data_IF_715418531646
#
_entry.id   IF_715418531646
#
_cell.length_a   1.000
_cell.length_b   1.000
_cell.length_c   1.000
_cell.angle_alpha   90.00
_cell.angle_beta   90.00
_cell.angle_gamma   90.00
#
_symmetry.space_group_name_H-M   'P 1'
#
loop_
_entity.id
_entity.type
_entity.pdbx_description
1 polymer ?
#
# COMPACT_ATOMS: atom_id res chain seq x y z
N UNK A 1 -2.82 17.10 -7.03
CA UNK A 1 -3.01 16.69 -5.75
C UNK A 1 -1.92 15.93 -5.17
N UNK A 2 -1.31 16.97 -4.11
CA UNK A 2 -0.44 16.02 -3.77
C UNK A 2 -0.47 15.57 -2.18
N UNK A 3 0.02 14.32 -1.82
CA UNK A 3 -0.09 13.65 -0.56
C UNK A 3 1.11 13.53 0.27
N UNK A 4 1.13 14.24 1.01
CA UNK A 4 2.67 14.29 1.62
C UNK A 4 1.91 13.72 2.90
N UNK A 5 2.99 13.23 3.61
CA UNK A 5 2.52 12.84 4.99
C UNK A 5 1.36 12.24 5.73
N UNK A 6 0.87 11.73 4.58
CA UNK A 6 -0.88 11.12 5.05
C UNK A 6 -0.63 9.97 5.60
N UNK A 7 -1.52 10.16 6.67
CA UNK A 7 -1.83 8.81 7.01
C UNK A 7 -3.60 8.51 7.13
N UNK A 8 -3.75 7.42 6.96
CA UNK A 8 -4.85 6.54 6.78
C UNK A 8 -5.23 5.53 7.83
N UNK A 9 -6.47 5.64 8.54
CA UNK A 9 -6.49 4.40 9.68
C UNK A 9 -8.27 4.26 9.46
N UNK A 10 -8.22 3.06 9.68
CA UNK A 10 -9.25 2.05 9.52
C UNK A 10 -9.25 0.52 9.71
N UNK A 11 -10.18 -0.23 9.11
CA UNK A 11 -10.28 -1.69 9.25
C UNK A 11 -9.72 -2.17 7.74
N UNK A 12 -8.87 -2.88 7.86
CA UNK A 12 -8.65 -3.48 6.88
C UNK A 12 -9.20 -4.72 6.41
N UNK A 13 -10.14 -5.03 5.34
CA UNK A 13 -10.71 -6.02 4.88
C UNK A 13 -10.32 -7.52 5.23
N UNK A 14 -10.63 -8.23 5.93
CA UNK A 14 -10.21 -9.90 6.61
C UNK A 14 -10.27 -10.96 5.00
N UNK A 15 -10.94 -10.52 4.84
CA UNK A 15 -11.37 -11.01 3.17
C UNK A 15 -10.08 -11.04 2.35
N UNK A 16 -10.04 -9.63 2.28
CA UNK A 16 -8.87 -9.39 0.85
C UNK A 16 -7.56 -8.93 1.01
N UNK A 17 -7.07 -8.55 2.28
CA UNK A 17 -5.99 -8.23 3.19
C UNK A 17 -6.07 -6.55 2.33
N UNK A 18 -7.10 -5.79 1.90
CA UNK A 18 -7.30 -4.71 1.48
C UNK A 18 -7.90 -3.69 2.53
N UNK A 19 -7.03 -2.59 2.52
CA UNK A 19 -7.42 -1.63 3.03
C UNK A 19 -7.84 -0.35 1.85
N UNK A 20 -9.30 -0.05 1.27
CA UNK A 20 -9.86 0.80 0.31
C UNK A 20 -10.31 2.14 0.53
N UNK A 21 -9.00 2.70 -0.19
CA UNK A 21 -9.64 4.32 0.09
C UNK A 21 -10.46 4.49 -1.25
N UNK A 22 -11.82 4.53 -1.50
CA UNK A 22 -12.39 4.69 -2.66
C UNK A 22 -12.15 6.34 -3.00
N UNK A 23 -11.99 7.08 -3.47
CA UNK A 23 -12.26 8.53 -4.24
C UNK A 23 -12.63 8.48 -5.67
N UNK A 24 -13.38 7.39 -6.20
CA UNK A 24 -13.51 7.28 -7.54
C UNK A 24 -14.20 8.53 -7.95
N UNK A 25 -14.41 9.31 -7.41
CA UNK A 25 -15.45 10.36 -7.46
C UNK A 25 -14.02 11.66 -7.73
N UNK A 26 -13.22 11.60 -7.87
CA UNK A 26 -12.19 12.48 -7.79
C UNK A 26 -10.93 12.25 -9.24
N UNK A 27 -10.86 13.37 -9.80
CA UNK A 27 -10.13 13.46 -10.88
C UNK A 27 -9.18 14.69 -11.28
N UNK A 28 -7.63 13.72 -11.41
CA UNK A 28 -7.02 14.93 -11.56
C UNK A 28 -6.06 14.72 -12.59
N UNK A 29 -5.58 15.89 -13.39
CA UNK A 29 -4.44 16.26 -13.74
C UNK A 29 -2.90 15.67 -13.43
N UNK A 30 -2.38 15.55 -11.86
CA UNK A 30 -1.79 15.26 -11.47
C UNK A 30 -1.53 14.89 -9.96
N UNK A 31 -1.58 13.66 -9.90
CA UNK A 31 -1.09 12.97 -8.22
C UNK A 31 0.23 12.97 -8.27
N UNK A 32 0.87 13.58 -6.54
CA UNK A 32 1.84 13.65 -6.44
C UNK A 32 2.15 12.30 -5.34
N UNK A 33 2.42 11.41 -4.63
CA UNK A 33 2.42 10.94 -3.82
C UNK A 33 3.97 10.69 -3.17
N UNK A 34 3.94 11.17 -2.09
CA UNK A 34 5.12 11.01 -1.03
C UNK A 34 5.27 10.10 -0.10
N UNK A 35 4.77 10.14 0.97
CA UNK A 35 4.46 9.31 2.20
C UNK A 35 2.83 9.65 2.85
N UNK A 36 2.50 8.22 2.13
CA UNK A 36 1.05 7.52 2.39
C UNK A 36 1.24 5.84 3.08
N UNK A 37 0.81 6.17 4.48
CA UNK A 37 0.91 5.22 5.42
C UNK A 37 -0.77 4.40 6.07
N UNK A 38 -0.92 3.64 6.25
CA UNK A 38 -2.35 3.14 6.05
C UNK A 38 -1.72 1.82 7.71
N UNK A 39 -3.06 2.62 8.57
CA UNK A 39 -2.66 2.21 9.70
C UNK A 39 -4.02 1.15 10.61
N UNK A 40 -3.82 0.53 10.60
CA UNK A 40 -4.79 -1.19 11.19
C UNK A 40 -5.01 -0.27 12.34
N UNK A 41 -6.61 -0.30 12.62
CA UNK A 41 -7.16 0.20 14.07
C UNK A 41 -7.81 -1.26 13.97
N UNK A 42 -7.45 -2.13 14.71
CA UNK A 42 -7.84 -3.33 15.65
C UNK A 42 -8.36 -3.25 16.55
N UNK A 43 -9.26 -2.27 16.79
CA UNK A 43 -9.18 -2.15 18.47
C UNK A 43 -9.46 -0.65 18.91
N UNK A 44 -9.35 -0.49 20.20
CA UNK A 44 -9.02 1.13 20.57
C UNK A 44 -7.32 0.80 21.08
N UNK A 45 -6.40 0.16 20.68
CA UNK A 45 -4.90 0.42 20.78
C UNK A 45 -4.35 1.45 19.88
N UNK A 46 -3.37 2.20 20.88
CA UNK A 46 -2.43 2.96 19.93
C UNK A 46 -1.83 2.32 18.90
N UNK A 47 -1.68 3.37 17.72
CA UNK A 47 -0.98 3.07 16.09
C UNK A 47 0.60 2.70 17.12
N UNK A 48 0.95 1.33 16.63
CA UNK A 48 2.20 0.51 17.27
C UNK A 48 2.56 0.35 15.26
N UNK A 49 3.81 0.37 15.21
CA UNK A 49 4.61 0.88 13.59
C UNK A 49 4.57 -0.38 13.19
N UNK A 50 4.50 -1.52 14.24
CA UNK A 50 4.04 -3.22 13.71
C UNK A 50 1.97 -3.20 13.08
N UNK A 51 1.57 -1.97 13.05
CA UNK A 51 0.67 -1.89 12.53
C UNK A 51 0.01 -1.13 11.87
N UNK A 52 1.64 -0.80 10.57
CA UNK A 52 1.10 0.73 9.32
C UNK A 52 1.59 -0.79 8.41
N UNK A 53 1.16 -0.12 7.39
CA UNK A 53 1.03 -0.62 6.17
C UNK A 53 2.40 -0.03 5.06
N UNK A 54 3.12 -0.56 4.44
CA UNK A 54 4.03 0.21 3.45
C UNK A 54 3.49 -0.37 1.96
N UNK A 55 2.48 -0.76 1.73
CA UNK A 55 2.61 -1.40 0.32
C UNK A 55 0.75 -0.79 -0.18
N UNK A 56 1.23 0.17 -1.47
CA UNK A 56 0.23 0.64 -1.68
C UNK A 56 -0.50 0.41 -3.40
N UNK A 57 -1.26 0.41 -3.78
CA UNK A 57 -1.88 -0.22 -4.84
C UNK A 57 -2.57 1.05 -5.64
N UNK A 58 -2.30 1.62 -6.67
CA UNK A 58 -2.58 2.37 -7.01
C UNK A 58 -3.76 2.02 -8.25
N UNK A 59 -4.97 2.44 -7.95
CA UNK A 59 -5.83 1.87 -9.31
C UNK A 59 -6.53 3.68 -9.37
N UNK A 60 -7.34 3.03 -11.01
CA UNK A 60 -8.05 4.01 -11.79
C UNK A 60 -9.48 3.18 -12.03
N UNK A 61 -10.20 3.88 -12.10
CA UNK A 61 -11.53 3.54 -12.29
C UNK A 61 -11.91 4.54 -13.90
N UNK A 62 -12.20 4.02 -15.12
CA UNK A 62 -12.87 3.80 -16.12
C UNK A 62 -14.10 4.00 -16.39
N UNK A 63 -14.92 5.37 -16.59
CA UNK A 63 -16.03 5.35 -16.71
C UNK A 63 -16.38 5.40 -18.18
N UNK A 64 -16.86 4.77 -18.99
CA UNK A 64 -17.25 4.78 -20.11
C UNK A 64 -18.63 5.34 -20.05
N UNK A 65 -18.65 6.57 -21.09
CA UNK A 65 -19.92 7.53 -21.05
C UNK A 65 -21.14 6.80 -21.60
N UNK A 66 -21.39 5.24 -21.81
CA UNK A 66 -22.56 4.60 -22.00
C UNK A 66 -23.30 5.01 -21.05
N UNK A 67 -24.66 5.05 -21.55
CA UNK A 67 -26.07 4.59 -20.73
C UNK A 67 -25.93 3.96 -19.45
N UNK A 68 -24.77 3.11 -19.58
CA UNK A 68 -24.42 2.23 -18.33
C UNK A 68 -23.28 2.20 -18.25
N UNK A 69 -22.30 2.95 -17.25
CA UNK A 69 -21.31 2.70 -17.41
C UNK A 69 -20.74 1.62 -16.59
N UNK A 70 -20.31 1.13 -17.57
CA UNK A 70 -19.35 -0.39 -16.85
C UNK A 70 -18.23 0.17 -16.46
N UNK A 71 -17.82 0.33 -15.37
CA UNK A 71 -16.80 0.94 -14.64
C UNK A 71 -15.70 -0.53 -14.38
N UNK A 72 -14.65 0.11 -15.50
CA UNK A 72 -13.41 -1.11 -15.59
C UNK A 72 -12.36 -0.86 -14.80
N UNK A 73 -12.15 -1.19 -13.38
CA UNK A 73 -10.98 -0.95 -13.14
C UNK A 73 -9.16 -1.03 -13.94
N UNK A 74 -8.30 0.05 -13.87
CA UNK A 74 -6.86 -0.16 -13.77
C UNK A 74 -6.33 0.21 -12.26
N UNK A 75 -5.12 -1.10 -12.72
CA UNK A 75 -4.11 -1.24 -11.57
C UNK A 75 -2.93 -0.27 -12.38
N UNK A 76 -2.81 1.07 -11.63
CA UNK A 76 -1.91 1.75 -12.38
C UNK A 76 -0.40 1.33 -12.05
N UNK A 77 -0.14 1.30 -10.49
CA UNK A 77 1.02 0.70 -10.06
C UNK A 77 0.61 0.60 -8.90
N UNK A 78 2.05 -0.65 -8.31
CA UNK A 78 2.59 -0.99 -7.41
C UNK A 78 3.39 -0.05 -6.10
N UNK A 79 2.97 0.45 -5.08
CA UNK A 79 4.60 1.18 -4.60
C UNK A 79 4.66 0.67 -3.02
N UNK A 80 5.80 0.61 -2.68
CA UNK A 80 6.26 0.44 -1.53
C UNK A 80 6.87 1.78 -1.01
N UNK A 81 6.56 1.84 0.46
CA UNK A 81 7.17 3.19 1.25
C UNK A 81 8.28 2.60 2.07
N UNK A 82 9.66 2.85 1.55
CA UNK A 82 11.05 2.17 2.67
C UNK A 82 11.16 2.77 3.26
N UNK A 83 10.92 2.71 4.56
CA UNK A 83 11.28 3.15 5.77
C UNK A 83 13.23 2.97 5.17
N UNK A 84 13.49 3.76 5.75
CA UNK A 84 15.19 4.02 5.79
C UNK A 84 15.36 4.80 6.90
N UNK A 85 16.48 3.61 8.66
CA UNK A 85 17.10 4.34 9.47
C UNK A 85 18.15 4.78 9.23
N UNK A 86 18.56 6.16 8.54
CA UNK A 86 19.75 6.77 8.88
C UNK A 86 20.50 7.43 10.21
N UNK A 87 19.91 7.00 11.29
CA UNK A 87 20.43 6.98 12.14
C UNK A 87 19.58 6.25 13.46
N UNK A 88 19.87 5.39 14.27
CA UNK A 88 19.23 4.83 15.18
C UNK A 88 18.72 5.81 16.15
N UNK A 89 17.49 5.61 16.53
CA UNK A 89 16.46 6.54 17.15
C UNK A 89 16.51 8.35 16.88
N UNK A 90 16.86 8.53 15.68
CA UNK A 90 16.73 10.06 15.77
C UNK A 90 16.25 10.20 13.97
N UNK A 91 17.04 9.35 13.18
CA UNK A 91 16.16 9.90 11.95
C UNK A 91 15.68 8.81 10.79
N UNK A 92 14.99 8.98 10.65
CA UNK A 92 13.82 7.95 9.97
C UNK A 92 14.12 8.52 8.19
N UNK A 93 13.94 7.55 7.02
CA UNK A 93 13.79 8.74 5.86
C UNK A 93 12.55 7.61 5.25
N UNK A 94 12.11 7.94 4.54
CA UNK A 94 10.97 7.45 3.50
C UNK A 94 11.00 8.17 2.00
N UNK A 95 11.11 7.01 1.22
CA UNK A 95 11.12 6.74 0.02
C UNK A 95 10.12 5.71 -0.67
N UNK A 96 9.61 6.54 -1.43
CA UNK A 96 8.50 5.38 -2.48
C UNK A 96 9.13 4.98 -3.76
N UNK A 97 9.18 3.72 -3.59
CA UNK A 97 9.23 2.58 -4.62
C UNK A 97 8.53 2.34 -5.66
N UNK A 98 8.15 2.48 -6.92
CA UNK A 98 7.46 1.81 -8.15
C UNK A 98 7.90 0.36 -7.80
N UNK A 99 7.24 -0.64 -7.60
CA UNK A 99 7.53 -1.94 -7.69
C UNK A 99 7.30 -2.18 -9.10
N UNK A 100 8.17 -3.20 -9.61
CA UNK A 100 8.58 -3.59 -11.12
C UNK A 100 6.76 -4.47 -11.31
N UNK A 101 6.70 -4.73 -12.21
CA UNK A 101 5.83 -5.62 -13.16
C UNK A 101 5.44 -6.95 -12.42
N UNK A 102 6.88 -7.49 -12.44
CA UNK A 102 6.91 -9.36 -12.04
C UNK A 102 6.63 -8.98 -10.34
N UNK A 103 7.42 -8.25 -9.48
CA UNK A 103 6.96 -8.03 -8.58
C UNK A 103 5.33 -7.51 -7.82
N UNK A 104 4.64 -6.39 -8.98
CA UNK A 104 3.03 -6.40 -8.63
C UNK A 104 2.36 -8.13 -9.09
N UNK A 105 3.34 -8.52 -9.87
CA UNK A 105 2.25 -10.03 -10.32
C UNK A 105 2.27 -10.81 -9.23
N UNK A 106 3.45 -10.55 -8.77
CA UNK A 106 3.88 -12.18 -7.53
C UNK A 106 2.68 -11.33 -6.15
N UNK A 107 2.63 -10.29 -6.40
CA UNK A 107 1.41 -9.54 -4.70
C UNK A 107 0.24 -9.33 -5.26
N UNK A 108 -0.13 -9.94 -6.68
CA UNK A 108 -1.56 -10.30 -6.96
C UNK A 108 -2.09 -11.76 -6.98
N UNK A 109 -1.16 -12.53 -6.79
CA UNK A 109 -1.16 -13.95 -6.85
C UNK A 109 -0.93 -14.40 -5.25
N UNK A 110 -0.54 -13.50 -4.73
CA UNK A 110 -0.71 -13.78 -3.09
C UNK A 110 -1.76 -13.45 -2.43
N UNK A 111 -2.44 -12.25 -3.12
CA UNK A 111 -3.51 -11.72 -2.33
C UNK A 111 -4.85 -12.70 -2.92
N UNK A 112 -4.74 -12.89 -4.34
CA UNK A 112 -5.68 -13.74 -4.83
C UNK A 112 -5.56 -14.97 -4.05
N UNK A 113 -4.70 -16.02 -3.67
CA UNK A 113 -4.69 -17.07 -2.77
C UNK A 113 -4.43 -16.73 -1.18
N UNK A 114 -4.62 -15.43 -0.92
CA UNK A 114 -4.29 -14.89 0.05
C UNK A 114 -4.91 -16.48 1.86
N UNK A 115 -4.46 -17.02 2.42
CA UNK A 115 -4.75 -17.74 3.44
C UNK A 115 -4.68 -17.02 4.48
N UNK A 116 -5.84 -16.57 4.70
CA UNK A 116 -6.94 -16.02 5.85
C UNK A 116 -6.77 -16.77 7.57
N UNK A 117 -6.07 -17.94 7.09
CA UNK A 117 -6.00 -18.60 8.73
C UNK A 117 -4.86 -18.76 9.20
N UNK A 118 -3.39 -17.67 8.32
CA UNK A 118 -2.45 -17.79 8.90
C UNK A 118 -1.77 -16.46 9.11
N UNK A 119 -2.61 -15.70 9.60
CA UNK A 119 -2.74 -14.24 10.12
C UNK A 119 -2.14 -14.41 11.80
N UNK A 120 -2.00 -15.47 12.64
CA UNK A 120 -1.63 -15.90 13.49
C UNK A 120 0.19 -16.83 13.93
N UNK A 121 0.44 -16.33 12.03
CA UNK A 121 2.00 -16.56 12.67
C UNK A 121 2.76 -15.19 13.09
N UNK A 122 3.45 -15.43 14.08
CA UNK A 122 4.31 -14.56 14.86
C UNK A 122 5.23 -14.40 14.01
N UNK A 123 5.21 -12.99 13.41
CA UNK A 123 7.01 -12.92 12.53
C UNK A 123 7.84 -13.35 13.41
N UNK A 124 8.68 -14.26 12.85
CA UNK A 124 9.65 -15.00 13.77
C UNK A 124 10.72 -13.75 14.22
N UNK A 125 10.35 -13.33 14.70
CA UNK A 125 11.76 -12.30 15.77
C UNK A 125 13.18 -12.75 16.00
N UNK A 126 13.60 -13.78 15.12
CA UNK A 126 14.55 -14.44 15.30
C UNK A 126 15.69 -14.40 13.89
N UNK A 127 16.83 -13.65 14.31
CA UNK A 127 17.74 -13.27 13.19
C UNK A 127 17.87 -12.21 11.98
N UNK A 128 17.07 -11.11 12.21
CA UNK A 128 17.01 -9.99 10.90
C UNK A 128 17.85 -8.94 11.50
N UNK A 129 18.84 -8.62 12.49
CA UNK A 129 19.55 -7.75 12.83
C UNK A 129 21.21 -7.93 12.04
N UNK A 130 21.10 -8.10 10.85
CA UNK A 130 22.50 -8.62 10.32
C UNK A 130 21.89 -8.36 8.67
N UNK A 131 22.48 -7.30 7.71
CA UNK A 131 22.71 -7.25 6.53
C UNK A 131 21.49 -7.25 6.00
N UNK A 132 20.99 -5.73 5.49
CA UNK A 132 21.01 -5.36 3.96
C UNK A 132 19.39 -5.13 3.54
N UNK A 133 18.79 -4.42 3.89
CA UNK A 133 17.34 -4.40 3.25
C UNK A 133 17.68 -3.86 2.16
N UNK A 134 17.72 -4.60 0.74
CA UNK A 134 17.49 -3.68 -0.36
C UNK A 134 16.67 -4.36 -1.51
N UNK A 135 15.95 -5.35 -1.84
CA UNK A 135 15.48 -5.72 -2.65
C UNK A 135 13.94 -6.58 -2.44
N UNK A 136 13.66 -7.23 -1.56
CA UNK A 136 12.71 -8.11 -1.02
C UNK A 136 11.99 -7.55 0.64
N UNK A 137 12.48 -6.24 0.71
CA UNK A 137 11.46 -5.58 2.07
C UNK A 137 10.12 -5.39 1.86
N UNK A 138 9.54 -5.45 1.08
CA UNK A 138 8.00 -5.30 0.22
C UNK A 138 7.36 -6.73 0.62
N UNK A 139 7.93 -7.98 0.64
CA UNK A 139 7.17 -9.20 0.83
C UNK A 139 7.09 -9.56 2.17
N UNK A 140 7.71 -8.87 3.23
CA UNK A 140 7.45 -8.89 4.52
C UNK A 140 5.99 -7.87 5.10
N UNK A 141 5.49 -6.92 3.78
CA UNK A 141 4.71 -6.49 4.35
C UNK A 141 3.45 -7.14 3.35
N UNK A 142 3.39 -8.56 2.57
CA UNK A 142 2.53 -9.10 2.51
C UNK A 142 1.08 -9.34 3.30
N UNK A 143 2.01 -9.96 4.79
CA UNK A 143 1.06 -10.49 5.73
C UNK A 143 0.69 -9.33 6.42
N UNK A 144 0.67 -8.47 6.35
CA UNK A 144 -0.02 -6.58 6.77
C UNK A 144 -0.58 -6.44 6.17
N UNK A 145 -0.86 -6.44 5.01
CA UNK A 145 -1.87 -6.26 3.80
C UNK A 145 -1.36 -5.31 3.34
N UNK A 146 -2.29 -4.26 2.29
CA UNK A 146 -1.92 -3.62 1.75
C UNK A 146 -3.01 -2.40 1.55
N UNK A 147 -2.85 -1.05 0.89
CA UNK A 147 -3.99 0.28 1.01
C UNK A 147 -4.04 -0.06 -0.17
N UNK A 148 -5.27 0.48 -1.01
CA UNK A 148 -5.64 0.49 -2.55
C UNK A 148 -5.94 2.09 -2.66
N UNK A 149 -5.69 2.98 -3.01
CA UNK A 149 -5.66 4.21 -3.28
C UNK A 149 -6.23 4.28 -4.62
N UNK A 150 -8.09 3.88 -5.02
CA UNK A 150 -8.88 4.22 -5.90
C UNK A 150 -8.98 5.31 -6.67
N UNK A 151 -9.08 5.87 -7.85
CA UNK A 151 -9.31 7.26 -8.69
C UNK A 151 -10.20 7.12 -9.65
N UNK A 152 -10.69 8.00 -9.62
CA UNK A 152 -11.50 8.19 -10.85
C UNK A 152 -10.53 8.58 -12.34
N UNK A 153 -10.20 9.50 -12.69
CA UNK A 153 -8.74 9.37 -13.82
C UNK A 153 -7.83 10.43 -13.23
N UNK A 154 -6.71 9.89 -13.95
CA UNK A 154 -5.56 10.82 -13.03
C UNK A 154 -4.44 10.63 -14.58
N UNK A 155 -4.34 11.87 -15.06
CA UNK A 155 -3.68 11.92 -16.39
C UNK A 155 -1.81 11.43 -15.88
N UNK A 156 -1.87 11.72 -14.99
CA UNK A 156 -0.12 11.98 -14.46
C UNK A 156 0.22 11.35 -12.44
N UNK A 157 0.56 10.79 -12.64
CA UNK A 157 1.35 10.47 -11.28
C UNK A 157 2.91 10.49 -11.23
N UNK A 158 3.22 10.92 -9.99
CA UNK A 158 4.61 11.20 -9.94
C UNK A 158 4.71 10.52 -8.19
N UNK A 159 6.58 9.96 -7.96
CA UNK A 159 6.35 9.61 -6.51
C UNK A 159 7.26 10.76 -5.69
N UNK A 160 7.45 11.14 -4.53
CA UNK A 160 8.21 12.11 -4.27
C UNK A 160 9.69 11.40 -3.03
#
# INVERSE_FOLDING_TARGET
MTLNEVWISGSISEETGCFLVDMSYTFLKSLCLNQVEYHNTRGEMPIREDMCIHLTLLSQLYTNDSKYPIVERHNIAWIYLIETVIVPWIMVDYENNKLSEEAGNLIVEFYQNFPFNQSNKTIVDEDRLEYGYQETGWMDELYRGYGELRLGNIEAYTLG
#
